data_IF_572798896548
#
_entry.id   IF_572798896548
#
_cell.length_a   1.000
_cell.length_b   1.000
_cell.length_c   1.000
_cell.angle_alpha   90.00
_cell.angle_beta   90.00
_cell.angle_gamma   90.00
#
_symmetry.space_group_name_H-M   'P 1'
#
loop_
_entity.id
_entity.type
_entity.pdbx_description
1 polymer ?
#
# COMPACT_ATOMS: atom_id res chain seq x y z
N UNK A 1 -12.00 -6.56 10.38
CA UNK A 1 -13.02 -5.86 9.80
C UNK A 1 -11.72 -4.01 9.20
N UNK A 2 -12.22 -3.81 8.19
CA UNK A 2 -11.10 -2.28 7.53
C UNK A 2 -12.15 -1.26 8.11
N UNK A 3 -11.44 -0.35 8.32
CA UNK A 3 -12.34 0.70 8.40
C UNK A 3 -13.17 1.52 7.43
N UNK A 4 -13.04 1.31 6.24
CA UNK A 4 -14.24 0.81 5.32
C UNK A 4 -15.48 0.39 5.64
N UNK A 5 -15.18 -1.06 6.23
CA UNK A 5 -16.52 -1.87 6.44
C UNK A 5 -17.30 -1.11 7.69
N UNK A 6 -16.48 -0.67 8.58
CA UNK A 6 -16.99 -0.03 9.43
C UNK A 6 -18.00 1.42 8.79
N UNK A 7 -17.69 2.34 8.18
CA UNK A 7 -17.73 3.03 7.83
C UNK A 7 -19.27 2.74 6.68
N UNK A 8 -19.11 1.68 6.13
CA UNK A 8 -20.61 1.19 5.27
C UNK A 8 -21.63 0.77 6.09
N UNK A 9 -21.02 -0.16 7.68
CA UNK A 9 -21.87 -0.65 8.65
C UNK A 9 -23.22 0.63 9.15
N UNK A 10 -21.90 1.24 9.51
CA UNK A 10 -23.16 2.83 9.83
C UNK A 10 -23.84 3.15 9.28
N UNK A 11 -23.91 2.86 7.88
CA UNK A 11 -24.46 4.45 6.89
C UNK A 11 -26.07 3.44 6.83
N UNK A 12 -26.53 4.55 6.42
CA UNK A 12 -28.13 4.09 5.58
C UNK A 12 -27.62 3.34 4.63
N UNK A 13 -27.00 2.43 4.31
CA UNK A 13 -27.14 1.43 2.86
C UNK A 13 -26.49 0.41 2.99
N UNK A 14 -25.95 0.58 4.75
CA UNK A 14 -25.68 -0.91 5.21
C UNK A 14 -26.25 -2.73 4.77
N UNK A 15 -26.96 -2.37 4.40
CA UNK A 15 -28.08 -3.42 4.10
C UNK A 15 -27.95 -3.86 2.29
N UNK A 16 -27.14 -2.70 1.91
CA UNK A 16 -27.09 -2.69 0.43
C UNK A 16 -25.72 -3.06 -0.12
N UNK A 17 -25.37 -3.37 -1.33
CA UNK A 17 -23.82 -3.66 -1.79
C UNK A 17 -22.48 -3.00 -1.59
N UNK A 18 -21.86 -3.80 -0.87
CA UNK A 18 -20.50 -2.81 -0.48
C UNK A 18 -19.27 -3.50 -1.49
N UNK A 19 -18.51 -2.89 -2.31
CA UNK A 19 -18.26 -3.11 -3.33
C UNK A 19 -16.69 -2.58 -2.81
N UNK A 20 -15.57 -3.31 -3.16
CA UNK A 20 -14.38 -2.71 -2.72
C UNK A 20 -13.09 -3.41 -3.89
N UNK A 21 -12.37 -1.93 -4.36
CA UNK A 21 -11.94 -2.03 -5.35
C UNK A 21 -10.14 -1.40 -4.98
N UNK A 22 -9.16 -1.83 -5.15
CA UNK A 22 -8.10 -1.32 -4.85
C UNK A 22 -7.19 -1.66 -6.26
N UNK A 23 -7.23 -0.36 -6.33
CA UNK A 23 -6.72 0.17 -7.57
C UNK A 23 -5.01 0.36 -7.95
N UNK A 24 -4.19 0.17 -7.08
CA UNK A 24 -2.87 -0.57 -7.20
C UNK A 24 -2.54 -2.07 -7.99
N UNK A 25 -3.63 -2.75 -7.03
CA UNK A 25 -3.46 -4.16 -7.28
C UNK A 25 -4.29 -4.79 -8.88
N UNK A 26 -4.32 -3.70 -9.38
CA UNK A 26 -5.03 -4.19 -11.03
C UNK A 26 -4.21 -3.64 -12.38
N UNK A 27 -3.44 -4.04 -13.05
CA UNK A 27 -2.83 -3.53 -13.89
C UNK A 27 -3.58 -2.62 -14.85
N UNK A 28 -2.24 -1.03 -15.02
CA UNK A 28 -3.30 -0.12 -15.47
C UNK A 28 -4.12 0.01 -16.99
N UNK A 29 -3.67 -1.16 -17.80
CA UNK A 29 -4.78 -0.88 -18.87
C UNK A 29 -5.85 -2.29 -18.59
N UNK A 30 -5.95 -2.65 -17.57
CA UNK A 30 -7.26 -3.21 -16.93
C UNK A 30 -8.64 -2.73 -16.04
N UNK A 31 -7.91 -1.47 -15.06
CA UNK A 31 -8.67 -1.04 -14.38
C UNK A 31 -9.48 -0.14 -14.98
N UNK A 32 -9.66 0.66 -16.09
CA UNK A 32 -10.72 0.95 -16.96
C UNK A 32 -11.97 -0.38 -16.93
N UNK A 33 -11.72 -1.47 -17.81
CA UNK A 33 -12.74 -2.13 -17.39
C UNK A 33 -13.59 -3.01 -16.28
N UNK A 34 -12.42 -2.78 -15.10
CA UNK A 34 -12.92 -3.07 -13.77
C UNK A 34 -13.70 -2.05 -13.51
N UNK A 35 -13.44 -0.66 -13.40
CA UNK A 35 -14.38 0.07 -12.69
C UNK A 35 -15.66 0.32 -13.41
N UNK A 36 -15.39 0.20 -15.12
CA UNK A 36 -16.63 0.87 -15.76
C UNK A 36 -17.63 -0.46 -16.72
N UNK A 37 -16.75 -1.79 -16.58
CA UNK A 37 -16.82 -2.85 -17.24
C UNK A 37 -16.97 -2.32 -18.97
N UNK A 38 -17.16 -3.07 -19.69
CA UNK A 38 -17.39 -3.68 -20.62
C UNK A 38 -18.07 -4.28 -21.97
N UNK A 39 -18.48 -4.03 -22.79
CA UNK A 39 -19.23 -4.71 -23.75
C UNK A 39 -18.31 -5.48 -25.01
N UNK A 40 -19.11 -6.85 -25.37
CA UNK A 40 -18.17 -8.00 -26.22
C UNK A 40 -17.57 -7.08 -27.26
N UNK A 41 -16.21 -7.26 -27.24
CA UNK A 41 -15.62 -6.78 -28.47
C UNK A 41 -14.82 -5.10 -28.55
N UNK A 42 -15.17 -4.51 -27.05
CA UNK A 42 -14.63 -3.50 -26.87
C UNK A 42 -13.14 -3.41 -27.09
N UNK A 43 -11.97 -4.51 -26.67
CA UNK A 43 -10.68 -4.32 -27.15
C UNK A 43 -10.41 -5.90 -27.16
N UNK A 44 -9.00 -5.72 -27.84
CA UNK A 44 -8.41 -7.31 -27.97
C UNK A 44 -8.45 -8.35 -27.09
N UNK A 45 -9.32 -9.51 -26.69
CA UNK A 45 -9.90 -10.27 -25.53
C UNK A 45 -10.57 -9.96 -24.55
N UNK A 46 -11.41 -8.92 -25.39
CA UNK A 46 -13.14 -8.53 -24.36
C UNK A 46 -14.09 -9.67 -25.34
N UNK A 47 -13.94 -11.14 -24.82
CA UNK A 47 -14.75 -12.18 -25.70
C UNK A 47 -15.97 -12.06 -25.21
N UNK A 48 -16.07 -11.71 -23.88
CA UNK A 48 -17.28 -11.53 -23.04
C UNK A 48 -17.65 -9.97 -22.71
N UNK A 49 -19.24 -9.86 -22.30
CA UNK A 49 -19.48 -8.43 -21.89
C UNK A 49 -19.13 -8.99 -19.94
N UNK A 50 -18.42 -7.83 -19.40
CA UNK A 50 -18.22 -7.67 -18.33
C UNK A 50 -19.06 -6.26 -17.81
N UNK A 51 -19.63 -6.47 -16.47
CA UNK A 51 -20.43 -5.41 -15.50
C UNK A 51 -19.21 -4.78 -14.50
N UNK A 52 -19.11 -3.76 -14.79
CA UNK A 52 -17.84 -2.86 -13.75
C UNK A 52 -18.08 -2.72 -12.34
N UNK A 53 -17.51 -2.64 -11.73
CA UNK A 53 -17.67 -2.36 -10.09
C UNK A 53 -18.73 -0.87 -10.10
N UNK A 54 -18.67 -0.09 -10.62
CA UNK A 54 -19.58 1.18 -10.10
C UNK A 54 -20.89 0.91 -10.64
N UNK A 55 -21.82 -0.07 -11.57
CA UNK A 55 -22.94 -0.86 -11.68
C UNK A 55 -23.14 -1.78 -10.71
N UNK A 56 -21.85 -2.89 -10.02
CA UNK A 56 -22.07 -3.95 -9.20
C UNK A 56 -22.26 -2.46 -7.91
N UNK A 57 -22.07 -1.64 -7.65
CA UNK A 57 -22.29 -0.57 -6.60
C UNK A 57 -23.29 0.03 -6.21
N UNK A 58 -24.07 -0.21 -7.66
CA UNK A 58 -25.23 0.77 -7.68
C UNK A 58 -26.41 0.62 -6.92
N UNK A 59 -27.12 2.00 -5.94
CA UNK A 59 -27.84 2.21 -4.42
C UNK A 59 -26.81 1.71 -3.75
N UNK A 60 -25.67 1.28 -3.56
CA UNK A 60 -24.73 0.39 -2.50
C UNK A 60 -23.35 1.91 -2.41
N UNK A 61 -22.30 1.06 -1.72
CA UNK A 61 -21.43 1.98 -1.49
C UNK A 61 -19.98 0.79 -2.26
N UNK A 62 -19.39 1.84 -3.03
CA UNK A 62 -17.84 1.11 -3.54
C UNK A 62 -16.50 1.90 -2.68
N UNK A 63 -15.64 0.93 -2.64
CA UNK A 63 -14.00 1.80 -1.65
C UNK A 63 -13.58 1.20 -2.84
N UNK A 64 -12.56 2.31 -3.10
CA UNK A 64 -11.41 2.91 -3.81
C UNK A 64 -10.64 3.40 -2.92
N UNK A 65 -9.80 1.72 -3.24
CA UNK A 65 -8.75 1.82 -2.30
C UNK A 65 -7.57 1.99 -3.20
N UNK A 66 -6.48 2.91 -2.57
CA UNK A 66 -5.09 3.54 -3.11
C UNK A 66 -5.61 4.52 -4.61
N UNK A 67 -6.76 5.27 -4.19
CA UNK A 67 -6.96 6.09 -5.76
C UNK A 67 -5.83 7.09 -6.05
N UNK A 68 -4.42 7.20 -5.61
CA UNK A 68 -3.44 7.85 -5.94
C UNK A 68 -3.06 7.51 -7.06
N UNK A 69 -3.15 5.80 -7.31
CA UNK A 69 -2.89 4.91 -8.21
C UNK A 69 -3.74 4.84 -9.62
N UNK A 70 -4.73 5.54 -9.39
CA UNK A 70 -5.84 5.48 -10.84
C UNK A 70 -4.85 6.84 -11.97
N UNK A 71 -4.68 6.01 -13.29
CA UNK A 71 -4.13 6.79 -14.54
C UNK A 71 -4.71 8.03 -14.44
N UNK A 72 -4.41 9.26 -15.00
CA UNK A 72 -4.49 10.72 -15.45
C UNK A 72 -5.78 10.07 -16.30
N UNK A 73 -5.40 9.26 -17.31
CA UNK A 73 -6.90 9.29 -18.49
C UNK A 73 -8.20 8.46 -18.16
N UNK A 74 -8.04 8.03 -17.24
CA UNK A 74 -9.33 7.24 -16.24
C UNK A 74 -10.11 8.05 -15.52
N UNK A 75 -9.22 9.28 -15.24
CA UNK A 75 -9.50 10.07 -13.71
C UNK A 75 -10.98 11.09 -14.46
N UNK A 76 -11.11 11.60 -15.52
CA UNK A 76 -12.23 12.23 -15.88
C UNK A 76 -13.19 11.23 -16.22
N UNK A 77 -12.96 10.28 -16.83
CA UNK A 77 -14.63 9.15 -16.77
C UNK A 77 -15.10 8.65 -15.12
N UNK A 78 -13.86 8.93 -14.29
CA UNK A 78 -14.36 8.47 -12.97
C UNK A 78 -15.11 9.80 -12.31
N UNK A 79 -14.53 10.72 -12.92
CA UNK A 79 -15.20 12.34 -11.94
C UNK A 79 -16.81 12.67 -13.12
N UNK A 80 -17.18 11.88 -14.28
CA UNK A 80 -18.09 12.33 -14.76
C UNK A 80 -19.15 10.98 -13.86
N UNK A 81 -18.91 9.80 -13.40
CA UNK A 81 -19.67 9.19 -12.85
C UNK A 81 -19.99 9.23 -11.70
N UNK A 82 -19.06 10.58 -10.88
CA UNK A 82 -19.42 10.98 -9.87
C UNK A 82 -20.08 12.00 -9.56
N UNK A 83 -20.12 13.15 -10.78
CA UNK A 83 -20.57 14.38 -10.37
C UNK A 83 -21.71 14.35 -11.07
N UNK A 84 -21.84 13.33 -12.54
CA UNK A 84 -23.21 13.34 -12.87
C UNK A 84 -24.21 11.93 -13.05
N UNK A 85 -23.36 10.99 -11.71
CA UNK A 85 -24.02 9.70 -12.00
C UNK A 85 -24.28 8.91 -12.82
N UNK A 86 -23.16 8.91 -14.03
CA UNK A 86 -24.03 8.20 -15.40
C UNK A 86 -22.26 7.68 -15.82
N UNK A 87 -21.83 6.83 -16.64
CA UNK A 87 -21.21 6.39 -16.91
C UNK A 87 -21.30 5.36 -18.25
N UNK A 88 -20.10 5.37 -19.07
CA UNK A 88 -20.69 4.13 -19.91
C UNK A 88 -19.51 3.32 -20.25
N UNK A 89 -20.11 2.24 -20.39
CA UNK A 89 -19.25 0.53 -20.54
C UNK A 89 -17.56 1.07 -21.47
N UNK A 90 -16.49 0.35 -21.28
CA UNK A 90 -16.17 0.52 -22.50
C UNK A 90 -16.54 -0.34 -24.06
N UNK A 91 -16.49 0.25 -25.09
CA UNK A 91 -16.94 -0.10 -26.06
C UNK A 91 -18.61 -0.24 -26.49
N UNK A 92 -19.09 0.62 -25.81
CA UNK A 92 -20.76 1.12 -25.69
C UNK A 92 -20.54 2.77 -25.45
N UNK A 93 -21.69 3.47 -26.67
CA UNK A 93 -21.98 4.31 -26.03
C UNK A 93 -23.58 4.74 -25.64
N UNK A 94 -23.65 3.69 -24.45
CA UNK A 94 -25.02 4.01 -24.19
C UNK A 94 -24.83 4.52 -22.59
N UNK A 95 -25.58 5.22 -22.00
CA UNK A 95 -25.39 6.10 -20.64
C UNK A 95 -26.25 5.02 -19.70
N UNK A 96 -25.41 4.70 -18.76
CA UNK A 96 -25.92 4.38 -17.47
C UNK A 96 -25.51 5.21 -15.92
N UNK A 97 -27.26 5.26 -15.62
CA UNK A 97 -26.92 6.13 -14.08
C UNK A 97 -26.86 4.85 -13.34
N UNK A 98 -26.16 5.62 -11.93
CA UNK A 98 -25.99 5.17 -11.18
C UNK A 98 -26.04 5.65 -9.97
N UNK A 99 -26.39 5.58 -8.91
CA UNK A 99 -26.02 6.19 -7.20
C UNK A 99 -25.52 5.32 -6.36
N UNK A 100 -24.14 5.23 -6.43
CA UNK A 100 -23.12 5.11 -5.35
C UNK A 100 -22.26 5.87 -4.61
N UNK A 101 -22.09 5.72 -2.95
CA UNK A 101 -21.84 5.97 -1.79
C UNK A 101 -20.12 5.77 -1.87
N UNK A 102 -19.59 6.71 -2.56
CA UNK A 102 -18.06 6.32 -2.76
C UNK A 102 -17.35 6.81 -0.91
N UNK A 103 -16.42 5.78 -0.93
CA UNK A 103 -15.56 5.63 0.08
C UNK A 103 -14.29 5.44 -0.83
N UNK A 104 -13.01 6.52 -0.50
CA UNK A 104 -12.17 6.62 -1.21
C UNK A 104 -11.00 6.30 -0.32
N UNK A 105 -9.84 5.74 -0.58
CA UNK A 105 -8.52 5.81 0.62
C UNK A 105 -7.11 6.07 -0.69
N UNK A 106 -6.38 6.85 0.34
CA UNK A 106 -4.92 6.47 -0.54
C UNK A 106 -3.48 6.67 0.58
N UNK A 107 -2.21 6.28 0.35
CA UNK A 107 -1.31 6.78 1.17
C UNK A 107 -0.56 7.84 0.73
N UNK A 108 -0.98 8.00 -0.43
CA UNK A 108 -0.21 9.21 -1.83
C UNK A 108 -0.59 10.68 -1.23
N UNK A 109 0.41 11.47 -1.28
CA UNK A 109 0.16 12.62 -1.00
C UNK A 109 -0.77 13.16 -1.78
N UNK A 110 -2.56 13.28 -2.29
CA UNK A 110 -3.09 13.90 -3.38
C UNK A 110 -3.03 15.22 -3.74
N UNK A 111 -2.46 16.74 -2.75
CA UNK A 111 -1.96 17.82 -3.53
C UNK A 111 -0.83 18.09 -4.20
N UNK A 112 -0.17 17.35 -3.59
CA UNK A 112 1.31 16.99 -4.42
C UNK A 112 1.10 16.37 -5.51
N UNK A 113 0.58 15.55 -5.82
CA UNK A 113 0.27 14.92 -6.85
C UNK A 113 -0.42 15.75 -7.95
N UNK A 114 -1.42 16.81 -7.63
CA UNK A 114 -1.98 17.78 -8.28
C UNK A 114 -1.68 18.73 -8.89
N UNK A 115 -0.29 19.53 -7.57
CA UNK A 115 0.63 20.24 -8.19
C UNK A 115 1.77 19.66 -9.30
N UNK A 116 2.32 18.13 -9.40
CA UNK A 116 2.59 17.87 -10.21
C UNK A 116 1.48 17.39 -11.48
N UNK A 117 0.46 17.38 -11.59
CA UNK A 117 0.00 17.17 -12.58
C UNK A 117 -0.53 15.45 -12.73
N UNK A 118 -0.56 14.93 -11.58
CA UNK A 118 -0.24 13.06 -11.64
C UNK A 118 -1.76 13.11 -11.43
N UNK A 119 -2.56 14.04 -10.77
CA UNK A 119 -3.87 13.72 -10.20
C UNK A 119 -4.71 15.36 -10.68
N UNK A 120 -5.48 14.74 -11.40
CA UNK A 120 -6.83 15.86 -12.11
C UNK A 120 -7.25 16.80 -10.31
N UNK A 121 -6.75 18.22 -10.90
CA UNK A 121 -7.86 18.97 -9.64
C UNK A 121 -9.04 19.08 -9.71
N UNK A 122 -9.85 18.99 -10.12
CA UNK A 122 -11.24 19.01 -10.47
C UNK A 122 -11.90 17.02 -9.88
N UNK A 123 -11.59 15.92 -9.80
CA UNK A 123 -11.55 14.99 -9.03
C UNK A 123 -10.83 15.03 -7.81
N UNK A 124 -9.87 15.86 -7.15
CA UNK A 124 -8.95 16.15 -6.24
C UNK A 124 -10.61 16.89 -5.17
N UNK A 125 -10.82 17.83 -5.39
CA UNK A 125 -11.59 18.81 -4.72
C UNK A 125 -13.09 17.91 -4.86
N UNK A 126 -13.66 16.83 -5.78
CA UNK A 126 -14.39 15.77 -5.62
C UNK A 126 -14.36 14.43 -4.44
N UNK A 127 -13.40 14.14 -4.67
CA UNK A 127 -12.86 13.42 -3.70
C UNK A 127 -12.99 13.85 -2.00
N UNK A 128 -12.25 15.08 -1.99
CA UNK A 128 -11.85 15.24 -1.03
C UNK A 128 -12.87 16.27 -0.52
N UNK A 129 -14.11 15.65 -0.38
CA UNK A 129 -15.19 16.38 0.62
C UNK A 129 -15.29 16.17 2.09
N UNK A 130 -15.02 14.97 2.92
CA UNK A 130 -14.76 14.84 3.92
C UNK A 130 -13.60 13.85 4.07
N UNK A 131 -12.38 14.92 4.63
CA UNK A 131 -11.32 13.98 4.48
C UNK A 131 -10.98 13.15 6.28
N UNK A 132 -10.85 12.43 5.90
CA UNK A 132 -10.56 11.91 7.22
C UNK A 132 -8.69 11.26 7.21
N UNK A 133 -8.19 11.66 8.29
CA UNK A 133 -6.82 11.86 8.39
C UNK A 133 -6.43 10.28 9.83
N UNK A 134 -6.11 9.24 8.90
CA UNK A 134 -5.87 8.39 9.75
C UNK A 134 -4.31 8.28 10.93
N UNK A 135 -4.15 8.71 11.94
CA UNK A 135 -3.12 8.54 12.32
C UNK A 135 -2.15 7.48 12.44
N UNK A 136 -1.23 7.38 12.01
CA UNK A 136 0.09 6.34 12.20
C UNK A 136 0.02 5.87 13.26
N UNK A 137 0.43 4.08 13.91
CA UNK A 137 0.35 3.60 15.20
C UNK A 137 1.14 3.87 16.53
N UNK A 138 2.44 4.89 15.53
CA UNK A 138 3.48 6.10 16.40
C UNK A 138 2.93 7.04 16.79
N UNK A 139 1.34 7.41 16.47
CA UNK A 139 0.90 8.94 17.03
C UNK A 139 -0.16 8.19 18.02
N UNK A 140 -0.31 7.05 18.24
CA UNK A 140 -1.64 6.38 18.61
C UNK A 140 -0.79 5.22 19.89
N UNK A 141 0.09 5.25 20.40
CA UNK A 141 1.10 4.29 20.85
C UNK A 141 0.32 3.67 22.13
N UNK A 142 -0.83 4.24 22.88
CA UNK A 142 -1.86 3.59 23.60
C UNK A 142 -2.70 2.32 23.13
N UNK A 143 -2.66 2.81 21.67
CA UNK A 143 -3.71 1.47 20.69
C UNK A 143 -2.84 -0.05 20.88
N UNK A 144 -1.38 0.09 21.12
CA UNK A 144 -0.84 -0.69 20.38
C UNK A 144 -0.76 -2.17 22.02
N UNK A 145 -0.70 -1.73 23.01
CA UNK A 145 -1.26 -3.12 24.02
C UNK A 145 -2.35 -3.74 23.55
N UNK A 146 -3.29 -3.21 23.32
CA UNK A 146 -4.84 -3.79 22.96
C UNK A 146 -4.71 -4.47 21.36
N UNK A 147 -3.68 -3.82 20.55
CA UNK A 147 -3.63 -4.16 19.30
C UNK A 147 -2.47 -5.92 19.55
N UNK A 148 -1.50 -5.78 20.79
CA UNK A 148 -0.66 -6.97 20.59
C UNK A 148 -1.39 -8.32 21.59
N UNK A 149 -1.85 -7.77 22.46
CA UNK A 149 -3.56 -9.00 22.93
C UNK A 149 -4.39 -9.43 21.93
N UNK A 150 -4.91 -8.34 21.47
CA UNK A 150 -5.68 -9.20 20.04
C UNK A 150 -5.71 -10.37 19.41
N UNK A 151 -4.20 -9.37 18.26
CA UNK A 151 -2.78 -10.37 17.44
C UNK A 151 -2.48 -11.77 18.09
N UNK A 152 -2.35 -11.48 19.50
CA UNK A 152 -1.61 -12.60 20.08
C UNK A 152 -2.71 -13.80 20.56
N UNK A 153 -3.92 -13.36 20.83
CA UNK A 153 -5.24 -13.84 20.81
C UNK A 153 -5.83 -14.79 19.41
N UNK A 154 -4.99 -13.70 18.26
CA UNK A 154 -6.30 -14.44 17.16
C UNK A 154 -4.98 -15.45 16.44
N UNK A 155 -3.81 -14.99 16.66
CA UNK A 155 -2.86 -16.26 16.11
C UNK A 155 -2.61 -17.37 17.11
N UNK A 156 -2.91 -17.19 18.12
CA UNK A 156 -3.00 -18.41 19.24
C UNK A 156 -3.55 -19.09 19.04
N UNK A 157 -5.42 -19.07 18.68
CA UNK A 157 -6.62 -19.81 18.32
C UNK A 157 -5.89 -20.56 16.70
N UNK A 158 -5.62 -19.89 15.99
CA UNK A 158 -5.55 -20.21 14.61
C UNK A 158 -3.97 -21.05 14.92
N UNK A 159 -3.46 -21.07 15.52
CA UNK A 159 -2.19 -22.07 15.64
C UNK A 159 -1.84 -23.16 16.82
N UNK A 160 -3.46 -23.07 17.48
CA UNK A 160 -3.86 -24.04 18.67
C UNK A 160 -2.72 -23.91 19.46
N UNK A 161 -2.21 -22.77 20.01
CA UNK A 161 -1.35 -22.38 20.65
C UNK A 161 -2.37 -21.54 22.22
N UNK A 162 -1.94 -21.81 23.66
CA UNK A 162 -2.39 -21.24 24.44
C UNK A 162 -1.40 -20.19 24.53
N UNK A 163 -1.24 -18.76 24.43
CA UNK A 163 -0.41 -17.98 25.06
C UNK A 163 -1.24 -17.07 26.10
N UNK A 164 -1.30 -17.42 27.27
CA UNK A 164 -1.92 -16.41 28.36
C UNK A 164 -1.35 -14.86 28.68
N UNK A 165 -0.22 -14.97 28.45
CA UNK A 165 0.49 -13.52 28.87
C UNK A 165 1.71 -12.84 27.81
N UNK A 166 2.00 -11.83 27.83
CA UNK A 166 2.56 -11.05 27.25
C UNK A 166 4.24 -10.45 28.06
N UNK A 167 5.18 -10.82 28.15
CA UNK A 167 5.85 -10.40 29.43
C UNK A 167 5.84 -8.52 29.00
N UNK A 168 6.09 -7.94 30.36
CA UNK A 168 5.69 -6.91 30.56
C UNK A 168 7.44 -5.89 29.73
N UNK A 169 8.53 -6.68 30.04
CA UNK A 169 9.48 -6.26 29.50
C UNK A 169 9.52 -5.94 27.92
N UNK A 170 8.79 -7.12 26.81
CA UNK A 170 8.52 -6.93 25.70
C UNK A 170 7.29 -6.22 25.22
N UNK A 171 6.09 -5.91 26.18
CA UNK A 171 5.19 -4.65 25.71
C UNK A 171 5.95 -3.37 25.84
N UNK A 172 6.61 -3.11 26.64
CA UNK A 172 7.29 -1.73 26.83
C UNK A 172 8.10 -1.58 25.46
N UNK A 173 8.54 -2.36 25.09
CA UNK A 173 9.27 -2.43 23.75
C UNK A 173 8.65 -2.22 22.76
N UNK A 174 7.19 -3.03 22.23
CA UNK A 174 6.57 -2.56 21.24
C UNK A 174 5.63 -1.87 21.41
N UNK A 175 5.86 -1.13 22.78
CA UNK A 175 4.85 0.28 22.95
C UNK A 175 5.69 1.36 22.15
N UNK A 176 7.17 1.39 22.39
CA UNK A 176 8.17 2.15 22.10
C UNK A 176 8.68 1.92 20.76
N UNK A 177 8.48 1.44 20.16
CA UNK A 177 8.54 1.05 18.34
C UNK A 177 8.01 2.02 17.85
N UNK A 178 8.85 2.61 16.55
CA UNK A 178 7.85 3.43 15.93
C UNK A 178 6.57 3.14 14.58
N UNK A 179 7.28 1.59 14.33
CA UNK A 179 6.15 0.86 13.51
C UNK A 179 5.80 1.35 12.09
N UNK A 180 6.70 1.62 11.30
CA UNK A 180 7.16 2.25 10.00
C UNK A 180 5.64 1.50 9.30
N UNK A 181 5.77 0.21 9.10
CA UNK A 181 4.57 -0.51 8.23
C UNK A 181 3.29 -0.99 8.95
N UNK A 182 3.41 0.51 10.14
CA UNK A 182 1.66 0.62 11.06
C UNK A 182 1.17 -1.06 11.52
N UNK A 183 0.06 -0.79 11.48
CA UNK A 183 -0.50 -2.31 11.83
C UNK A 183 -0.32 -3.47 11.74
N UNK A 184 0.35 -3.30 10.06
CA UNK A 184 0.41 -4.23 9.44
C UNK A 184 2.03 -5.12 9.92
N UNK A 185 2.77 -4.65 10.47
CA UNK A 185 3.85 -4.54 10.52
C UNK A 185 3.97 -5.20 12.16
N UNK A 186 3.11 -4.65 12.85
CA UNK A 186 2.91 -5.18 14.28
C UNK A 186 1.98 -6.06 13.90
N UNK A 187 1.28 -6.21 13.16
CA UNK A 187 0.16 -7.75 13.13
C UNK A 187 1.37 -9.07 12.45
N UNK A 188 2.24 -8.97 11.67
CA UNK A 188 3.19 -10.00 10.89
C UNK A 188 4.04 -10.37 12.50
N UNK A 189 4.52 -9.43 13.14
CA UNK A 189 5.31 -9.54 13.89
C UNK A 189 4.73 -9.98 14.96
N UNK A 190 3.57 -10.27 15.57
CA UNK A 190 2.71 -10.58 17.21
C UNK A 190 2.79 -12.01 15.89
N UNK A 191 2.17 -12.27 14.64
CA UNK A 191 2.09 -13.59 14.40
C UNK A 191 3.31 -14.29 14.32
N UNK A 192 4.84 -13.94 14.08
CA UNK A 192 6.07 -14.26 14.05
C UNK A 192 6.18 -14.64 15.18
N UNK A 193 5.92 -13.74 16.42
CA UNK A 193 6.22 -14.21 17.83
C UNK A 193 5.26 -15.36 18.65
N UNK A 194 4.33 -15.53 17.72
CA UNK A 194 3.62 -16.82 18.10
C UNK A 194 3.57 -17.82 17.77
N UNK A 195 4.34 -17.97 16.61
CA UNK A 195 4.96 -19.26 15.83
C UNK A 195 6.39 -19.57 16.78
N UNK A 196 7.20 -18.69 17.05
CA UNK A 196 8.36 -19.05 18.03
C UNK A 196 8.14 -19.44 19.31
N UNK A 197 6.49 -19.07 20.01
CA UNK A 197 6.19 -19.44 21.24
C UNK A 197 6.08 -20.77 21.31
N UNK A 198 6.98 -21.60 22.86
CA UNK A 198 6.96 -22.73 22.86
C UNK A 198 6.42 -22.96 24.68
N UNK A 199 5.53 -21.79 25.24
CA UNK A 199 4.96 -22.28 26.00
C UNK A 199 3.67 -20.75 26.00
N UNK A 200 3.42 -20.81 27.51
CA UNK A 200 2.20 -20.08 27.91
C UNK A 200 2.60 -18.22 27.80
N UNK A 201 3.88 -17.75 27.64
CA UNK A 201 4.10 -16.53 27.77
C UNK A 201 4.94 -16.24 26.19
N UNK A 202 4.72 -15.09 25.70
CA UNK A 202 4.52 -15.32 24.34
C UNK A 202 6.10 -14.48 24.07
N UNK A 203 6.40 -15.19 23.36
CA UNK A 203 8.31 -15.00 23.05
C UNK A 203 8.52 -14.13 21.74
N UNK A 204 8.76 -13.21 22.62
CA UNK A 204 8.90 -11.65 20.99
C UNK A 204 10.11 -11.95 20.92
N UNK A 205 10.64 -11.77 19.52
CA UNK A 205 12.03 -11.61 19.44
C UNK A 205 11.93 -10.05 19.18
N UNK A 206 12.67 -9.62 19.97
CA UNK A 206 12.89 -8.23 20.26
C UNK A 206 13.77 -6.96 19.50
N UNK A 207 15.04 -8.33 19.69
CA UNK A 207 15.95 -7.89 19.45
C UNK A 207 15.97 -7.58 17.79
N UNK A 208 15.11 -8.07 16.89
CA UNK A 208 15.04 -7.86 15.42
C UNK A 208 14.54 -6.57 15.39
N UNK A 209 13.64 -5.93 16.17
CA UNK A 209 13.52 -4.58 16.49
C UNK A 209 14.32 -3.43 16.43
N UNK A 210 15.69 -3.99 17.19
CA UNK A 210 16.47 -2.93 17.05
C UNK A 210 17.14 -3.06 15.42
N UNK A 211 17.31 -4.44 14.83
CA UNK A 211 18.27 -4.51 13.85
C UNK A 211 17.44 -4.37 12.39
N UNK A 212 16.27 -4.10 12.45
CA UNK A 212 15.77 -3.59 11.25
C UNK A 212 15.32 -2.10 11.21
N UNK A 213 15.60 -1.60 12.08
CA UNK A 213 16.05 0.05 11.90
C UNK A 213 17.22 0.39 10.34
N UNK A 214 18.10 -0.90 10.24
CA UNK A 214 19.03 -1.01 8.97
C UNK A 214 18.23 -1.44 8.13
N UNK A 215 17.34 -2.24 8.07
CA UNK A 215 16.73 -3.09 6.71
C UNK A 215 15.45 -2.83 6.47
N UNK A 216 14.37 -2.01 6.89
CA UNK A 216 13.14 -1.50 6.19
C UNK A 216 13.73 -1.43 4.97
N UNK A 217 13.19 -1.99 3.79
CA UNK A 217 13.24 -1.61 2.26
C UNK A 217 11.78 -0.47 2.48
N UNK A 218 12.35 1.05 3.18
CA UNK A 218 11.29 1.86 2.57
C UNK A 218 10.90 1.45 0.84
N UNK A 219 9.50 1.80 0.65
CA UNK A 219 8.56 0.57 -0.09
C UNK A 219 9.15 2.49 -1.48
N UNK A 220 10.28 2.59 -1.69
CA UNK A 220 10.86 2.69 -2.92
C UNK A 220 11.10 2.10 -3.82
N UNK A 221 10.78 2.72 -5.16
CA UNK A 221 10.68 1.65 -6.60
C UNK A 221 12.45 0.84 -6.30
N UNK A 222 12.29 -0.36 -6.82
CA UNK A 222 13.69 -1.43 -7.12
C UNK A 222 15.03 -0.50 -7.23
N UNK A 223 14.94 0.83 -8.07
CA UNK A 223 15.88 1.84 -8.38
C UNK A 223 16.25 2.40 -7.15
N UNK A 224 15.54 2.64 -5.92
CA UNK A 224 15.48 3.44 -4.95
C UNK A 224 16.51 2.84 -3.99
N UNK A 225 16.00 1.88 -4.15
CA UNK A 225 16.99 0.96 -3.03
C UNK A 225 18.38 0.65 -3.50
N UNK A 226 18.24 0.26 -4.59
CA UNK A 226 19.78 -0.25 -5.47
C UNK A 226 20.71 1.16 -5.50
N UNK A 227 20.11 2.08 -5.81
CA UNK A 227 20.71 3.60 -5.30
C UNK A 227 21.66 3.52 -3.92
N UNK A 228 20.69 3.68 -3.20
CA UNK A 228 20.95 3.51 -1.55
C UNK A 228 22.05 2.37 -1.01
N UNK A 229 21.60 1.62 -1.84
CA UNK A 229 22.72 0.17 -1.52
C UNK A 229 24.38 0.59 -2.70
N UNK A 230 24.27 0.94 -3.42
CA UNK A 230 25.40 1.52 -4.41
C UNK A 230 26.34 2.41 -3.39
N UNK A 231 25.50 3.34 -3.21
CA UNK A 231 26.21 4.57 -2.60
C UNK A 231 26.58 4.03 -0.93
N UNK A 232 25.93 3.43 -0.43
CA UNK A 232 25.94 3.04 0.77
C UNK A 232 27.72 2.35 0.89
N UNK A 233 28.03 1.26 -0.39
CA UNK A 233 28.89 0.25 -0.30
C UNK A 233 30.03 1.25 -1.06
N UNK A 234 30.16 2.06 -2.03
CA UNK A 234 30.85 3.37 -2.27
C UNK A 234 31.60 3.93 -1.06
N UNK A 235 30.61 4.57 0.20
CA UNK A 235 31.15 5.02 1.15
C UNK A 235 32.11 4.52 1.74
N UNK A 236 31.77 2.89 2.28
CA UNK A 236 32.56 2.19 2.69
C UNK A 236 34.09 1.68 1.82
N UNK A 237 34.02 1.95 0.35
CA UNK A 237 35.33 1.40 -0.44
C UNK A 237 35.65 2.93 -0.40
N UNK A 238 35.59 3.82 -0.36
CA UNK A 238 36.06 5.50 -0.39
C UNK A 238 35.93 5.60 -1.95
N UNK A 239 35.18 5.27 -2.49
CA UNK A 239 34.75 5.55 -4.08
C UNK A 239 35.26 4.84 -4.85
N UNK A 240 35.98 3.91 -4.57
CA UNK A 240 36.61 2.86 -4.96
C UNK A 240 35.47 1.64 -5.41
N UNK A 241 35.56 1.82 -7.42
CA UNK A 241 34.78 1.26 -7.96
C UNK A 241 35.31 -0.02 -9.02
N UNK A 242 36.53 -0.01 -8.59
CA UNK A 242 37.22 -1.42 -9.02
C UNK A 242 38.53 -1.75 -7.98
N UNK A 243 39.33 -2.95 -8.47
CA UNK A 243 40.33 -3.42 -7.66
C UNK A 243 39.41 -4.59 -6.72
N UNK A 244 40.49 -5.43 -6.01
CA UNK A 244 40.23 -6.29 -5.06
C UNK A 244 39.98 -5.53 -4.07
N UNK A 245 38.88 -5.26 -3.06
CA UNK A 245 38.07 -4.60 -2.45
C UNK A 245 37.60 -3.47 -2.81
N UNK A 246 36.80 -3.11 -4.44
CA UNK A 246 36.30 -2.13 -4.84
C UNK A 246 34.75 -2.70 -4.43
N UNK A 247 33.92 -1.40 -5.05
CA UNK A 247 32.33 -1.85 -4.93
C UNK A 247 32.61 -2.40 -5.68
N UNK A 248 32.19 -3.20 -6.80
CA UNK A 248 32.14 -4.02 -7.82
C UNK A 248 32.17 -5.20 -7.15
N UNK A 249 33.67 -5.52 -6.55
CA UNK A 249 33.41 -7.00 -5.80
C UNK A 249 32.82 -7.60 -4.83
N UNK A 250 32.81 -5.98 -3.86
CA UNK A 250 31.44 -6.47 -2.70
C UNK A 250 30.58 -6.39 -3.24
N UNK A 251 29.43 -6.11 -4.07
CA UNK A 251 28.59 -6.54 -4.72
C UNK A 251 28.89 -7.67 -5.45
N UNK A 252 29.44 -8.25 -6.35
CA UNK A 252 29.47 -9.75 -7.03
C UNK A 252 29.42 -9.51 -8.13
N UNK A 253 29.23 -7.87 -8.75
CA UNK A 253 29.07 -7.44 -9.99
C UNK A 253 30.35 -7.39 -10.39
N UNK A 254 30.30 -7.45 -12.40
CA UNK A 254 31.34 -6.97 -12.82
C UNK A 254 31.56 -5.67 -13.08
N UNK A 255 32.66 -4.51 -13.13
CA UNK A 255 32.84 -3.38 -12.91
C UNK A 255 32.01 -2.41 -14.39
N UNK A 256 31.95 -3.11 -15.37
CA UNK A 256 31.29 -2.41 -16.39
C UNK A 256 29.71 -2.51 -15.67
N UNK A 257 28.89 -3.99 -15.68
CA UNK A 257 27.83 -3.81 -14.83
C UNK A 257 27.41 -2.58 -13.85
N UNK A 258 28.69 -2.25 -12.68
CA UNK A 258 28.14 -1.48 -11.82
C UNK A 258 28.04 -0.09 -12.09
N UNK A 259 29.03 0.38 -13.49
CA UNK A 259 29.45 1.42 -13.80
C UNK A 259 28.07 2.34 -14.61
N UNK A 260 27.44 0.99 -15.25
CA UNK A 260 26.06 1.07 -16.09
C UNK A 260 25.22 1.40 -15.49
N UNK A 261 24.74 0.72 -13.73
CA UNK A 261 23.90 0.57 -12.68
C UNK A 261 24.00 2.46 -12.48
N UNK A 262 25.04 2.97 -11.93
CA UNK A 262 25.51 3.83 -11.42
C UNK A 262 24.96 4.71 -12.41
N UNK A 263 25.63 5.00 -13.85
CA UNK A 263 25.06 5.95 -14.69
C UNK A 263 23.80 6.06 -15.09
N UNK A 264 22.82 4.93 -15.19
CA UNK A 264 21.42 5.33 -14.74
C UNK A 264 20.24 5.51 -13.66
N UNK A 265 21.13 5.43 -12.76
CA UNK A 265 20.85 6.14 -11.71
C UNK A 265 21.26 7.43 -11.04
N UNK A 266 22.22 7.71 -11.68
CA UNK A 266 22.83 9.17 -11.26
C UNK A 266 23.56 8.92 -10.29
N UNK A 267 24.47 8.19 -9.55
CA UNK A 267 25.77 8.51 -8.92
C UNK A 267 26.82 8.38 -9.60
N UNK A 268 27.28 9.80 -9.08
CA UNK A 268 28.80 9.88 -9.37
C UNK A 268 29.70 9.31 -7.97
N UNK A 269 30.62 8.46 -8.26
CA UNK A 269 31.38 8.01 -7.28
C UNK A 269 32.12 9.16 -6.24
N UNK A 270 32.87 10.14 -7.39
CA UNK A 270 33.71 11.25 -6.85
C UNK A 270 32.78 12.27 -6.00
N UNK A 271 31.52 12.09 -6.01
CA UNK A 271 30.37 12.75 -4.87
C UNK A 271 29.96 12.38 -3.83
N UNK A 272 29.88 10.96 -3.59
CA UNK A 272 29.15 10.44 -2.47
C UNK A 272 30.18 10.46 -1.13
N UNK A 273 31.73 11.10 -1.23
CA UNK A 273 32.79 11.01 -0.16
C UNK A 273 32.50 12.37 0.37
#
# INVERSE_FOLDING_TARGET
>A
MCSSDLIHERSRRKERTFVKLNCAAIPTGLLESELFGHERGAFTGAIAQKIGRLELADQGSLFLDEVGDIPIEIQPKLLRALQEREFERLGSNRTKKVDVRLVAATNRDLEKMKENREFRSDLYYRLNVFPIRIPPLRERPEDIPLLVRYFTQKYGLLLDKQIESVPAAAMRKLSSWHWPGNIRELENFIERSVILTHGTALQAPIAELGNNSRNVPMVGTREANERSEIVRILKMTNGRVAGPEGAAERMGLKRTTLIARMKKLGIDARRVL
#
